data_IF_276757495345
#
_entry.id   IF_276757495345
#
_cell.length_a   1.000
_cell.length_b   1.000
_cell.length_c   1.000
_cell.angle_alpha   90.00
_cell.angle_beta   90.00
_cell.angle_gamma   90.00
#
_symmetry.space_group_name_H-M   'P 1'
#
loop_
_entity.id
_entity.type
_entity.pdbx_description
1 polymer ?
#
# COMPACT_ATOMS: atom_id res chain seq x y z
N UNK A 1 9.98 -16.88 -37.91
CA UNK A 1 9.74 -15.08 -37.61
C UNK A 1 10.09 -14.98 -36.44
N UNK A 2 10.85 -14.01 -36.33
CA UNK A 2 10.68 -13.60 -34.41
C UNK A 2 8.86 -13.22 -34.03
N UNK A 3 8.73 -13.14 -32.94
CA UNK A 3 7.69 -12.64 -32.81
C UNK A 3 8.11 -11.53 -31.00
N UNK A 4 7.53 -10.50 -30.76
CA UNK A 4 7.77 -9.87 -29.59
C UNK A 4 6.57 -10.05 -28.96
N UNK A 5 6.43 -10.57 -27.22
CA UNK A 5 6.23 -10.63 -26.41
C UNK A 5 6.26 -9.51 -25.78
N UNK A 6 4.54 -8.93 -25.40
CA UNK A 6 4.31 -7.50 -24.72
C UNK A 6 3.40 -7.45 -23.59
N UNK A 7 3.84 -7.39 -22.57
CA UNK A 7 2.57 -6.84 -21.45
C UNK A 7 1.81 -5.64 -22.17
N UNK A 8 0.47 -6.21 -22.26
CA UNK A 8 -0.55 -5.19 -22.43
C UNK A 8 -1.77 -4.96 -21.46
N UNK A 9 -1.83 -4.02 -20.83
CA UNK A 9 -2.99 -2.92 -20.11
C UNK A 9 -3.66 -2.21 -20.99
N UNK A 10 -5.05 -1.89 -20.74
CA UNK A 10 -5.83 -1.35 -21.39
C UNK A 10 -6.52 -0.29 -20.21
N UNK A 11 -7.31 0.32 -20.84
CA UNK A 11 -8.38 1.43 -20.53
C UNK A 11 -9.60 0.28 -19.50
N UNK A 12 -10.14 0.90 -18.58
CA UNK A 12 -10.97 -0.11 -17.77
C UNK A 12 -10.10 -1.51 -17.59
N UNK A 13 -9.43 -2.21 -17.81
CA UNK A 13 -8.94 -3.31 -17.35
C UNK A 13 -7.83 -3.80 -16.66
N UNK A 14 -7.98 -3.89 -15.38
CA UNK A 14 -7.27 -4.48 -14.70
C UNK A 14 -5.74 -5.17 -15.03
N UNK A 15 -6.22 -6.35 -15.43
CA UNK A 15 -5.37 -7.52 -15.76
C UNK A 15 -4.24 -7.00 -16.56
N UNK A 16 -3.09 -8.17 -16.57
CA UNK A 16 -1.83 -7.54 -17.15
C UNK A 16 -2.29 -8.85 -18.38
N UNK A 17 -2.22 -8.32 -19.93
CA UNK A 17 -2.42 -9.52 -20.68
C UNK A 17 -1.30 -9.92 -21.50
N UNK A 18 -0.77 -10.60 -21.85
CA UNK A 18 0.75 -11.08 -22.39
C UNK A 18 -0.13 -11.09 -23.79
N UNK A 19 0.38 -10.33 -24.69
CA UNK A 19 0.15 -10.47 -26.15
C UNK A 19 1.03 -10.80 -27.20
N UNK A 20 1.35 -11.29 -27.94
CA UNK A 20 2.35 -11.88 -29.43
C UNK A 20 2.19 -11.46 -30.72
N UNK A 21 3.14 -10.13 -31.01
CA UNK A 21 3.16 -9.35 -31.91
C UNK A 21 4.39 -10.49 -32.99
N UNK A 22 3.95 -9.51 -34.58
CA UNK A 22 4.69 -9.58 -35.31
C UNK A 22 6.23 -8.79 -34.79
N UNK A 23 7.42 -8.66 -35.39
CA UNK A 23 8.65 -8.09 -35.62
C UNK A 23 8.66 -6.72 -35.81
N UNK A 24 7.73 -6.40 -37.16
CA UNK A 24 7.38 -5.47 -37.66
C UNK A 24 6.24 -4.39 -37.26
N UNK A 25 5.75 -5.14 -36.36
CA UNK A 25 4.20 -4.87 -35.74
C UNK A 25 4.26 -3.05 -35.40
N UNK A 26 3.36 -2.48 -34.96
CA UNK A 26 2.84 -1.20 -35.27
C UNK A 26 2.26 -0.88 -34.02
N UNK A 27 1.92 0.29 -33.58
CA UNK A 27 0.59 0.15 -32.55
C UNK A 27 -0.36 -0.22 -32.92
N UNK A 28 -0.90 0.00 -34.11
CA UNK A 28 -1.91 0.03 -34.57
C UNK A 28 -2.69 -1.88 -34.19
N UNK A 29 -1.51 -2.88 -34.58
CA UNK A 29 -1.62 -4.11 -34.36
C UNK A 29 -1.42 -4.39 -32.24
N UNK A 30 -1.45 -3.56 -31.49
CA UNK A 30 -1.62 -3.16 -30.19
C UNK A 30 -2.88 -2.77 -29.80
N UNK A 31 -3.63 -2.00 -30.86
CA UNK A 31 -4.90 -1.14 -30.20
C UNK A 31 -6.11 -2.93 -30.74
N UNK A 32 -5.47 -3.57 -32.14
CA UNK A 32 -6.17 -4.75 -32.22
C UNK A 32 -6.52 -5.80 -31.48
N UNK A 33 -4.84 -6.49 -30.68
CA UNK A 33 -4.82 -7.02 -29.75
C UNK A 33 -6.09 -6.83 -28.39
N UNK A 34 -6.03 -5.33 -28.48
CA UNK A 34 -6.63 -4.86 -27.16
C UNK A 34 -7.92 -4.83 -27.07
N UNK A 35 -8.38 -4.42 -29.03
CA UNK A 35 -10.07 -4.86 -28.90
C UNK A 35 -10.41 -6.10 -29.03
N UNK A 36 -9.36 -7.19 -29.31
CA UNK A 36 -9.90 -8.90 -29.00
C UNK A 36 -9.83 -9.29 -27.84
N UNK A 37 -9.26 -8.31 -26.91
CA UNK A 37 -9.86 -8.38 -25.44
C UNK A 37 -10.79 -7.90 -24.88
N UNK A 38 -11.48 -6.71 -25.64
CA UNK A 38 -12.59 -6.19 -25.39
C UNK A 38 -12.20 -4.83 -24.30
N UNK A 39 -11.21 -4.15 -25.12
CA UNK A 39 -11.07 -2.79 -25.57
C UNK A 39 -12.24 -2.04 -26.43
N UNK A 40 -13.44 -1.57 -25.78
CA UNK A 40 -14.36 -0.42 -26.64
C UNK A 40 -13.36 0.75 -27.69
N UNK A 41 -14.35 0.38 -28.99
CA UNK A 41 -13.37 0.94 -30.37
C UNK A 41 -13.92 2.90 -29.72
N UNK A 42 -13.00 3.45 -30.32
CA UNK A 42 -12.71 5.00 -30.09
C UNK A 42 -11.52 5.34 -31.06
N UNK A 43 -12.07 6.15 -32.21
CA UNK A 43 -10.75 6.81 -32.65
C UNK A 43 -9.75 7.79 -31.80
N UNK A 44 -9.84 7.94 -30.68
CA UNK A 44 -9.06 8.54 -29.55
C UNK A 44 -7.98 8.26 -28.95
N UNK A 45 -7.75 6.61 -29.13
CA UNK A 45 -7.17 5.39 -28.72
C UNK A 45 -5.70 5.42 -29.12
N UNK A 46 -4.50 5.78 -28.28
CA UNK A 46 -3.52 5.45 -28.54
C UNK A 46 -2.39 4.53 -27.48
N UNK A 47 -1.05 4.84 -28.20
CA UNK A 47 -0.13 3.17 -27.20
C UNK A 47 0.78 4.17 -26.23
N UNK A 48 0.78 3.81 -25.11
CA UNK A 48 2.07 4.31 -24.54
C UNK A 48 2.91 2.85 -24.17
N UNK A 49 4.57 3.21 -24.29
CA UNK A 49 5.11 2.60 -23.80
C UNK A 49 5.83 3.16 -22.49
N UNK A 50 6.31 1.68 -21.45
CA UNK A 50 6.72 2.15 -20.12
C UNK A 50 5.70 2.93 -19.38
N UNK A 51 6.85 4.27 -19.38
CA UNK A 51 5.96 5.43 -18.16
C UNK A 51 6.15 6.70 -19.27
N UNK A 52 6.49 6.14 -20.72
CA UNK A 52 6.87 7.57 -21.43
C UNK A 52 5.43 8.17 -21.46
N UNK A 53 5.82 9.91 -21.42
CA UNK A 53 4.62 10.65 -21.23
C UNK A 53 4.01 10.74 -22.49
N UNK A 54 4.49 10.62 -23.47
CA UNK A 54 3.67 11.10 -24.68
C UNK A 54 3.87 9.25 -25.49
N UNK A 55 2.35 9.06 -26.15
CA UNK A 55 1.90 7.70 -27.01
C UNK A 55 2.89 7.53 -28.03
N UNK A 56 3.05 6.72 -27.93
CA UNK A 56 3.51 5.68 -29.86
C UNK A 56 3.24 6.51 -30.99
N UNK A 57 3.89 6.53 -31.79
CA UNK A 57 3.36 6.99 -33.09
C UNK A 57 2.43 5.56 -33.65
N UNK A 58 1.66 5.86 -34.36
CA UNK A 58 0.82 4.62 -35.00
C UNK A 58 1.13 4.20 -36.23
N UNK A 59 1.93 4.77 -37.15
CA UNK A 59 2.53 4.43 -38.09
C UNK A 59 3.97 3.76 -37.98
N UNK A 60 4.84 3.88 -37.28
CA UNK A 60 5.76 3.25 -37.11
C UNK A 60 6.29 1.91 -36.49
N UNK A 61 7.23 0.91 -36.65
CA UNK A 61 7.37 -0.30 -35.93
C UNK A 61 7.77 0.09 -34.41
N UNK A 62 7.10 -0.62 -33.28
CA UNK A 62 7.11 -0.88 -32.41
C UNK A 62 8.99 -0.63 -31.57
N UNK A 63 9.55 -1.23 -32.57
CA UNK A 63 11.06 -1.61 -32.14
C UNK A 63 11.75 -0.39 -32.75
N UNK A 64 11.50 0.37 -33.46
CA UNK A 64 11.65 1.57 -34.09
C UNK A 64 11.67 3.10 -33.05
N UNK A 65 10.54 2.75 -32.49
CA UNK A 65 10.22 3.79 -30.98
C UNK A 65 10.61 2.73 -29.58
N UNK A 66 11.97 2.00 -29.56
CA UNK A 66 12.31 1.46 -28.16
C UNK A 66 11.73 0.32 -27.42
N UNK A 67 10.70 0.18 -28.69
CA UNK A 67 10.12 -0.99 -27.29
C UNK A 67 10.55 -2.42 -27.57
N UNK A 68 10.79 -2.99 -26.74
CA UNK A 68 11.61 -4.37 -26.80
C UNK A 68 10.91 -5.53 -26.47
N UNK A 69 11.42 -6.71 -26.46
CA UNK A 69 10.67 -8.25 -25.85
C UNK A 69 10.38 -7.96 -24.30
N UNK A 70 9.57 -8.27 -24.04
CA UNK A 70 9.21 -7.98 -22.62
C UNK A 70 8.48 -6.89 -21.80
N UNK A 71 8.54 -5.37 -22.85
CA UNK A 71 7.95 -4.87 -22.60
C UNK A 71 6.61 -4.68 -21.93
N UNK A 72 6.02 -3.47 -21.27
CA UNK A 72 5.17 -2.99 -21.10
C UNK A 72 4.26 -1.78 -22.11
N UNK A 73 3.28 -1.96 -22.20
CA UNK A 73 2.33 -1.60 -23.48
C UNK A 73 1.15 -0.99 -22.67
N UNK A 74 0.35 0.60 -22.87
CA UNK A 74 -0.82 0.24 -22.37
C UNK A 74 -1.59 1.18 -23.60
N UNK A 75 -2.90 0.95 -23.24
CA UNK A 75 -4.01 1.26 -24.60
C UNK A 75 -4.64 2.46 -23.70
N UNK A 76 -5.19 3.52 -24.16
CA UNK A 76 -6.01 4.31 -23.57
C UNK A 76 -6.19 5.39 -24.35
N UNK A 77 -7.72 5.73 -24.32
CA UNK A 77 -8.40 6.99 -24.99
C UNK A 77 -7.79 8.22 -24.98
N UNK A 78 -7.22 8.35 -22.97
CA UNK A 78 -7.14 9.83 -22.76
C UNK A 78 -5.42 9.66 -23.15
N UNK A 79 -4.97 10.94 -23.36
CA UNK A 79 -3.38 11.46 -23.86
C UNK A 79 -2.82 11.29 -22.40
N UNK A 80 -3.42 12.17 -21.42
CA UNK A 80 -3.13 13.16 -20.18
C UNK A 80 -4.05 12.23 -19.11
N UNK A 81 -4.28 11.90 -18.04
CA UNK A 81 -4.84 11.94 -16.72
C UNK A 81 -4.97 13.21 -15.91
N UNK A 82 -5.50 13.95 -15.85
CA UNK A 82 -5.75 14.83 -14.72
C UNK A 82 -6.03 14.23 -13.09
N UNK A 83 -4.36 13.69 -12.43
CA UNK A 83 -4.37 13.11 -11.20
C UNK A 83 -4.48 14.40 -10.09
N UNK A 84 -5.76 13.99 -9.15
CA UNK A 84 -5.90 15.30 -8.03
C UNK A 84 -5.47 13.93 -6.94
N UNK A 85 -4.65 14.65 -5.88
CA UNK A 85 -3.96 13.84 -4.76
C UNK A 85 -4.21 14.62 -3.58
N UNK A 86 -5.34 13.88 -2.27
CA UNK A 86 -4.94 14.83 -0.98
C UNK A 86 -4.46 13.63 0.12
N UNK A 87 -4.33 15.02 0.87
CA UNK A 87 -3.43 14.71 2.16
C UNK A 87 -4.03 15.57 3.42
N UNK A 88 -4.61 15.18 4.01
CA UNK A 88 -4.51 16.81 5.30
C UNK A 88 -5.82 18.02 4.16
N UNK A 89 -5.37 19.00 5.07
CA UNK A 89 -5.25 20.56 4.47
C UNK A 89 -4.56 20.19 2.50
N UNK A 90 -3.39 19.55 2.60
CA UNK A 90 -2.72 19.49 0.86
C UNK A 90 -4.03 18.92 0.21
N UNK A 91 -3.91 19.56 -1.30
CA UNK A 91 -4.33 18.99 -2.52
C UNK A 91 -3.44 19.59 -3.51
N UNK A 92 -3.25 18.84 -4.43
CA UNK A 92 -2.39 18.68 -5.23
C UNK A 92 -2.52 18.08 -6.59
N UNK A 93 -2.77 18.59 -8.09
CA UNK A 93 -3.06 18.05 -9.21
C UNK A 93 -1.79 18.49 -10.10
N UNK A 94 -1.79 17.25 -10.73
CA UNK A 94 -1.22 17.07 -11.81
C UNK A 94 -1.28 16.10 -13.18
N UNK A 95 -1.47 16.54 -14.42
CA UNK A 95 -1.15 15.39 -15.53
C UNK A 95 -0.91 14.58 -15.67
N UNK A 96 -1.03 13.37 -15.56
CA UNK A 96 0.46 12.26 -15.89
C UNK A 96 -0.38 11.31 -17.71
N UNK A 97 1.03 10.76 -18.01
CA UNK A 97 0.31 9.47 -19.06
C UNK A 97 -0.35 8.30 -18.18
N UNK A 98 -0.97 7.80 -19.18
CA UNK A 98 -1.89 6.77 -18.57
C UNK A 98 -0.88 6.07 -18.33
N UNK A 99 -0.13 5.78 -18.82
CA UNK A 99 1.25 4.55 -18.32
C UNK A 99 1.97 4.65 -17.28
N UNK A 100 1.65 6.15 -16.69
CA UNK A 100 2.36 6.40 -15.04
C UNK A 100 1.93 5.41 -14.35
N UNK A 101 2.47 5.21 -13.27
CA UNK A 101 2.25 4.21 -12.15
C UNK A 101 1.83 5.18 -11.06
N UNK A 102 1.38 4.29 -10.25
CA UNK A 102 0.82 4.54 -9.02
C UNK A 102 1.78 5.20 -8.69
N UNK A 103 3.24 4.65 -8.35
CA UNK A 103 4.43 5.11 -6.98
C UNK A 103 5.12 6.58 -7.82
N UNK A 104 4.99 6.69 -9.28
CA UNK A 104 5.62 7.62 -10.09
C UNK A 104 4.39 8.89 -9.50
N UNK A 105 2.89 8.75 -9.59
CA UNK A 105 1.94 9.67 -8.76
C UNK A 105 2.44 10.30 -7.01
N UNK A 106 2.51 8.88 -6.53
CA UNK A 106 3.30 9.18 -4.81
C UNK A 106 3.97 9.60 -4.55
N UNK A 107 5.09 9.38 -5.53
CA UNK A 107 6.65 10.41 -5.51
C UNK A 107 6.41 11.63 -5.71
N UNK A 108 6.06 12.27 -6.84
CA UNK A 108 5.34 13.49 -6.86
C UNK A 108 5.01 13.98 -5.83
N UNK A 109 3.80 13.60 -5.45
CA UNK A 109 3.07 14.57 -4.50
C UNK A 109 3.66 14.38 -3.25
N UNK A 110 4.30 13.70 -3.13
CA UNK A 110 5.64 13.41 -1.84
C UNK A 110 6.49 14.71 -1.94
N UNK A 111 6.93 14.68 -2.95
CA UNK A 111 8.09 16.16 -3.12
C UNK A 111 7.31 16.82 -2.92
N UNK A 112 6.13 17.31 -3.68
CA UNK A 112 5.04 18.37 -4.02
C UNK A 112 4.69 19.04 -2.78
N UNK A 113 4.98 17.89 -1.72
CA UNK A 113 4.37 18.91 -0.16
C UNK A 113 5.28 18.88 0.92
N UNK A 114 6.21 18.42 0.06
CA UNK A 114 7.80 18.35 0.85
C UNK A 114 7.38 17.27 2.19
N UNK A 115 6.98 16.40 2.07
CA UNK A 115 7.18 15.32 2.92
C UNK A 115 8.41 14.65 3.16
N UNK A 116 8.41 14.08 3.94
CA UNK A 116 9.91 13.35 4.77
C UNK A 116 9.78 11.86 4.02
N UNK A 117 11.15 11.41 3.93
CA UNK A 117 10.77 9.81 3.25
C UNK A 117 10.45 8.86 4.17
N UNK A 118 10.78 9.11 5.54
CA UNK A 118 10.49 8.66 6.48
C UNK A 118 8.71 8.07 6.87
N UNK A 119 8.07 9.14 6.56
CA UNK A 119 6.44 9.41 6.31
C UNK A 119 5.85 9.20 5.60
N UNK A 120 7.03 9.30 4.25
CA UNK A 120 6.26 8.80 2.68
C UNK A 120 6.56 6.87 2.84
N UNK A 121 7.35 6.50 3.34
CA UNK A 121 7.02 5.44 3.67
C UNK A 121 6.21 4.30 3.81
N UNK A 122 5.72 5.70 5.26
CA UNK A 122 4.38 5.23 6.59
C UNK A 122 3.10 5.17 5.34
N UNK A 123 3.08 5.42 4.17
CA UNK A 123 1.86 6.25 3.33
C UNK A 123 1.59 5.19 2.03
N UNK A 124 0.66 5.16 1.65
CA UNK A 124 -0.30 4.66 0.73
C UNK A 124 -0.76 5.69 -0.26
N UNK A 125 -1.13 5.33 -1.48
CA UNK A 125 -2.22 5.48 -1.93
C UNK A 125 -3.31 4.99 -2.37
N UNK A 126 -4.71 5.54 -1.84
CA UNK A 126 -5.82 5.02 -2.01
C UNK A 126 -6.95 5.88 -3.08
N UNK A 127 -8.09 5.23 -3.54
CA UNK A 127 -8.84 5.77 -4.82
C UNK A 127 -9.79 6.65 -3.84
N UNK A 128 -9.90 7.69 -3.92
CA UNK A 128 -10.79 8.37 -3.45
C UNK A 128 -11.96 8.30 -3.27
N UNK A 129 -12.88 8.13 -1.81
CA UNK A 129 -14.31 7.65 -1.60
C UNK A 129 -14.19 6.06 -1.01
N UNK A 130 -13.21 5.25 -1.38
CA UNK A 130 -12.91 4.04 -1.56
C UNK A 130 -12.08 3.21 -0.46
N UNK A 131 -11.96 2.24 -0.33
CA UNK A 131 -11.05 1.22 0.27
C UNK A 131 -9.85 0.63 -0.46
N UNK A 132 -10.23 1.02 -1.84
CA UNK A 132 -8.73 0.07 -2.49
C UNK A 132 -7.34 0.86 -2.87
N UNK A 133 -6.64 0.29 -2.64
CA UNK A 133 -5.57 0.74 -2.58
C UNK A 133 -4.29 0.17 -3.49
N UNK A 134 -3.89 0.53 -4.91
CA UNK A 134 -4.15 -0.15 -5.79
C UNK A 134 -2.02 -0.10 -5.84
N UNK A 135 -1.75 -0.95 -6.05
CA UNK A 135 -0.43 -1.49 -5.91
C UNK A 135 0.22 -0.11 -6.43
N UNK A 136 1.53 -0.20 -6.27
CA UNK A 136 2.85 0.88 -6.55
C UNK A 136 2.98 0.47 -8.07
N UNK A 137 3.13 -0.82 -8.90
CA UNK A 137 3.55 -0.76 -9.92
C UNK A 137 2.41 -0.83 -11.11
N UNK A 138 1.61 -0.28 -10.93
CA UNK A 138 -0.03 -0.36 -11.28
C UNK A 138 -0.01 0.87 -12.43
N UNK A 139 -0.48 0.97 -13.34
CA UNK A 139 -0.55 1.82 -14.26
C UNK A 139 -1.71 2.55 -14.27
N UNK A 140 -2.06 3.78 -13.65
CA UNK A 140 -2.85 4.74 -13.43
C UNK A 140 -4.15 4.65 -14.67
N UNK A 141 -3.83 4.62 -15.81
CA UNK A 141 -4.65 4.47 -16.79
C UNK A 141 -5.64 3.00 -16.78
N UNK A 142 -5.27 2.36 -16.35
CA UNK A 142 -6.27 0.88 -15.56
C UNK A 142 -7.65 1.32 -14.90
N UNK A 143 -6.86 2.62 -13.74
CA UNK A 143 -7.96 3.01 -12.94
C UNK A 143 -8.83 3.71 -13.32
N UNK A 144 -9.08 4.16 -14.58
CA UNK A 144 -10.41 5.24 -15.16
C UNK A 144 -10.62 4.14 -16.06
N UNK A 145 -11.94 5.15 -16.69
CA UNK A 145 -12.43 4.19 -18.28
C UNK A 145 -13.10 4.87 -18.71
N UNK A 146 -13.60 6.24 -18.26
CA UNK A 146 -14.34 7.71 -18.77
C UNK A 146 -13.98 8.90 -18.61
N UNK A 147 -13.80 9.34 -17.21
CA UNK A 147 -13.03 10.49 -17.15
C UNK A 147 -11.55 9.99 -17.13
N UNK A 148 -11.00 11.58 -18.02
CA UNK A 148 -9.52 11.65 -17.67
C UNK A 148 -8.79 11.94 -16.52
N UNK A 149 -9.75 11.56 -15.44
CA UNK A 149 -9.35 12.09 -14.15
C UNK A 149 -8.89 10.72 -13.09
N UNK A 150 -8.20 10.96 -12.15
CA UNK A 150 -8.31 10.04 -10.89
C UNK A 150 -7.94 10.64 -9.70
N UNK A 151 -8.97 10.83 -8.65
CA UNK A 151 -8.80 10.81 -7.48
C UNK A 151 -8.11 10.27 -6.33
N UNK A 152 -7.34 10.47 -6.02
CA UNK A 152 -6.42 9.64 -5.02
C UNK A 152 -6.50 10.07 -3.40
N UNK A 153 -6.27 9.83 -2.60
CA UNK A 153 -5.81 10.09 -1.70
C UNK A 153 -4.79 9.35 -0.25
N UNK A 154 -3.74 10.44 -0.18
CA UNK A 154 -2.52 9.41 0.26
C UNK A 154 -3.05 9.34 1.94
N UNK A 155 -2.40 7.95 2.39
CA UNK A 155 -3.45 7.23 3.64
C UNK A 155 -2.20 6.46 4.41
N UNK A 156 -2.15 6.68 5.72
CA UNK A 156 -1.01 6.24 6.62
C UNK A 156 -1.42 4.47 6.02
N UNK A 157 -0.61 3.73 5.73
CA UNK A 157 -0.69 2.39 5.58
C UNK A 157 -1.15 1.22 6.73
N UNK A 158 -0.98 1.70 7.80
CA UNK A 158 -1.66 1.85 9.38
C UNK A 158 -2.76 2.15 9.38
N UNK A 159 -3.42 2.24 8.72
CA UNK A 159 -5.13 2.66 8.34
C UNK A 159 -5.89 1.11 7.96
N UNK A 160 -6.66 1.10 9.05
CA UNK A 160 -7.35 -0.33 8.79
C UNK A 160 -7.18 -1.33 10.03
N UNK A 161 -6.35 -1.27 11.04
CA UNK A 161 -6.80 -1.62 12.69
C UNK A 161 -7.82 -1.70 12.67
N UNK A 162 -8.63 -3.13 13.84
CA UNK A 162 -10.09 -3.11 14.01
C UNK A 162 -10.25 -2.01 14.65
N UNK A 163 -11.91 -1.21 14.83
CA UNK A 163 -12.23 -0.83 15.83
C UNK A 163 -12.14 -1.12 16.92
N UNK A 164 -12.13 -2.67 16.69
CA UNK A 164 -11.85 -2.96 18.19
C UNK A 164 -10.23 -3.11 18.97
N UNK A 165 -9.64 -2.87 20.20
CA UNK A 165 -8.51 -3.73 20.18
C UNK A 165 -8.21 -4.55 19.69
N UNK A 166 -6.89 -4.82 19.66
CA UNK A 166 -6.24 -6.32 19.28
C UNK A 166 -5.67 -6.46 20.58
N UNK A 167 -5.75 -8.22 20.67
CA UNK A 167 -5.01 -8.76 21.44
C UNK A 167 -3.53 -8.98 21.41
N UNK A 168 -2.59 -8.90 21.85
CA UNK A 168 -1.08 -9.60 21.90
C UNK A 168 -0.67 -10.74 22.90
N UNK A 169 -0.15 -11.56 22.25
CA UNK A 169 0.86 -12.89 23.24
C UNK A 169 1.89 -12.56 22.67
N UNK A 170 3.26 -13.52 23.40
CA UNK A 170 4.06 -13.14 23.26
C UNK A 170 4.27 -14.68 22.64
N UNK A 171 5.01 -14.86 21.81
CA UNK A 171 5.19 -16.09 20.73
C UNK A 171 6.75 -16.57 20.59
N UNK A 172 6.44 -17.74 20.42
CA UNK A 172 8.19 -18.69 19.84
C UNK A 172 7.83 -18.79 18.37
N UNK A 173 9.01 -18.33 17.93
CA UNK A 173 9.27 -18.11 16.18
C UNK A 173 9.64 -19.43 15.74
N UNK A 174 10.47 -20.34 16.60
CA UNK A 174 10.25 -21.85 16.26
C UNK A 174 9.82 -22.73 16.71
N UNK A 175 8.84 -22.63 17.75
CA UNK A 175 7.97 -23.83 17.85
C UNK A 175 6.54 -23.22 17.19
N UNK A 176 6.51 -21.98 16.66
CA UNK A 176 5.28 -21.41 16.45
C UNK A 176 3.69 -21.53 17.21
N UNK A 177 4.03 -21.30 18.08
CA UNK A 177 3.22 -21.66 19.31
C UNK A 177 3.36 -20.21 20.31
N UNK A 178 2.65 -19.72 21.02
CA UNK A 178 2.39 -18.92 22.84
C UNK A 178 4.20 -19.25 23.25
N UNK A 179 4.88 -18.25 23.49
CA UNK A 179 5.95 -18.39 24.34
C UNK A 179 5.23 -18.98 25.45
N UNK A 180 6.55 -20.00 26.05
CA UNK A 180 6.10 -20.71 27.59
C UNK A 180 6.71 -19.54 28.57
N UNK A 181 5.55 -19.49 29.95
CA UNK A 181 5.25 -18.58 30.35
C UNK A 181 6.70 -18.35 31.48
N UNK A 182 7.63 -19.20 31.42
CA UNK A 182 9.07 -19.19 32.14
C UNK A 182 9.70 -18.24 31.26
N UNK A 183 9.70 -18.45 29.98
CA UNK A 183 10.46 -17.82 29.24
C UNK A 183 9.77 -16.29 28.76
N UNK A 184 8.95 -16.01 30.21
CA UNK A 184 8.38 -14.27 29.50
C UNK A 184 9.40 -13.30 29.95
N UNK A 185 9.73 -12.19 29.39
CA UNK A 185 9.74 -11.28 29.85
C UNK A 185 9.94 -10.71 31.01
N UNK A 186 10.49 -10.40 32.48
CA UNK A 186 10.00 -9.47 33.13
C UNK A 186 10.83 -7.93 33.30
N UNK A 187 10.33 -7.89 34.47
CA UNK A 187 11.59 -6.36 35.12
C UNK A 187 11.08 -6.12 35.88
N UNK A 188 11.21 -4.57 36.64
CA UNK A 188 10.54 -4.06 37.74
C UNK A 188 9.45 -2.97 37.59
N UNK A 189 9.09 -2.94 38.74
CA UNK A 189 7.40 -1.52 38.33
C UNK A 189 6.36 -2.30 37.39
N UNK A 190 6.37 -1.17 36.20
CA UNK A 190 5.78 -1.73 35.33
C UNK A 190 6.06 -2.67 34.48
N UNK A 191 7.19 -2.80 34.42
CA UNK A 191 7.51 -4.17 33.39
C UNK A 191 7.21 -5.42 33.99
N UNK A 192 7.35 -5.28 35.48
CA UNK A 192 6.46 -6.71 36.36
C UNK A 192 5.07 -7.13 35.96
N UNK A 193 4.64 -5.52 36.38
CA UNK A 193 3.04 -5.77 36.10
C UNK A 193 2.29 -5.90 34.61
N UNK A 194 2.91 -5.56 33.86
CA UNK A 194 2.74 -5.76 32.30
C UNK A 194 3.19 -7.57 31.85
N UNK A 195 4.00 -7.55 31.74
CA UNK A 195 4.59 -8.86 31.62
C UNK A 195 4.30 -9.73 33.07
N UNK A 196 2.29 -10.16 32.87
CA UNK A 196 2.21 -10.76 34.15
C UNK A 196 1.97 -12.21 33.90
N UNK A 197 2.69 -13.22 34.06
CA UNK A 197 1.74 -14.73 33.01
C UNK A 197 0.69 -15.56 34.08
N UNK A 198 0.37 -14.92 35.00
CA UNK A 198 -0.78 -14.97 36.03
C UNK A 198 -2.13 -14.24 35.70
N UNK A 199 -1.98 -13.54 34.92
CA UNK A 199 -2.76 -12.55 34.19
C UNK A 199 -3.72 -13.12 33.15
N UNK A 200 -5.13 -13.90 32.98
CA UNK A 200 -5.67 -14.52 31.83
C UNK A 200 -5.06 -15.69 31.47
N UNK A 201 -4.16 -16.35 32.36
CA UNK A 201 -3.42 -17.21 31.90
C UNK A 201 -2.45 -16.99 30.97
N UNK A 202 -1.75 -15.71 30.38
CA UNK A 202 -0.84 -15.34 29.74
C UNK A 202 -1.24 -15.49 28.65
N UNK A 203 -2.94 -15.30 28.11
CA UNK A 203 -3.18 -14.69 27.19
C UNK A 203 -3.11 -13.49 26.25
N UNK A 204 -2.73 -12.61 27.16
CA UNK A 204 -2.38 -11.39 27.15
C UNK A 204 -1.52 -10.32 28.01
N UNK A 205 -1.09 -9.33 27.58
CA UNK A 205 -0.68 -8.33 28.48
C UNK A 205 -1.41 -7.42 29.05
N UNK A 206 -0.94 -7.60 30.06
CA UNK A 206 -1.52 -6.12 31.46
C UNK A 206 -1.19 -4.78 30.55
N UNK A 207 -1.89 -4.60 29.57
CA UNK A 207 -1.98 -3.41 28.92
C UNK A 207 -2.80 -2.80 28.51
N UNK A 208 -3.54 -1.16 28.76
CA UNK A 208 -4.71 -0.19 28.38
C UNK A 208 -5.04 -0.71 27.42
N UNK A 209 -4.01 -0.67 26.31
CA UNK A 209 -4.51 -0.66 24.77
C UNK A 209 -4.69 -2.29 24.11
N UNK A 210 -4.51 -3.33 25.28
CA UNK A 210 -5.20 -5.25 24.88
C UNK A 210 -6.44 -4.83 25.19
N UNK A 211 -7.27 -5.26 24.42
CA UNK A 211 -8.48 -5.53 24.38
C UNK A 211 -9.02 -6.99 25.47
N UNK A 212 -8.31 -7.71 25.42
CA UNK A 212 -8.40 -8.73 26.93
C UNK A 212 -8.41 -8.10 28.07
N UNK A 213 -7.23 -7.64 28.33
CA UNK A 213 -6.56 -6.82 29.71
C UNK A 213 -7.73 -5.48 29.77
N UNK A 214 -8.42 -4.62 28.75
CA UNK A 214 -8.97 -3.65 29.37
C UNK A 214 -10.69 -3.99 29.85
N UNK A 215 -10.76 -5.69 29.73
CA UNK A 215 -12.12 -5.80 30.18
C UNK A 215 -12.27 -5.69 31.69
N UNK A 216 -12.86 -4.69 32.35
CA UNK A 216 -13.02 -4.57 33.56
C UNK A 216 -12.54 -3.77 34.30
N UNK A 217 -11.46 -2.61 33.47
CA UNK A 217 -10.72 -1.60 33.61
C UNK A 217 -10.90 -0.54 32.93
N UNK A 218 -12.10 -0.17 33.27
CA UNK A 218 -12.91 1.47 32.41
C UNK A 218 -12.26 2.51 32.55
N UNK A 219 -11.58 2.81 34.04
CA UNK A 219 -10.96 3.81 34.92
C UNK A 219 -9.90 3.83 34.43
N UNK A 220 -9.42 2.88 33.19
CA UNK A 220 -7.83 3.29 32.93
C UNK A 220 -8.24 3.95 31.41
N UNK A 221 -9.67 4.57 31.06
CA UNK A 221 -9.91 6.07 30.13
C UNK A 221 -9.01 7.41 30.68
N UNK A 222 -9.39 7.16 32.33
CA UNK A 222 -8.99 8.45 32.97
C UNK A 222 -7.26 8.00 33.25
N UNK A 223 -7.22 6.97 33.79
CA UNK A 223 -5.51 7.00 34.32
C UNK A 223 -4.51 6.74 33.56
N UNK A 224 -4.95 6.40 32.21
CA UNK A 224 -3.78 5.91 30.91
C UNK A 224 -4.35 6.69 29.37
N UNK A 225 -5.01 7.36 30.06
CA UNK A 225 -5.68 7.83 28.18
C UNK A 225 -4.66 7.53 27.31
N UNK A 226 -3.59 7.83 26.91
CA UNK A 226 -2.19 7.99 26.12
C UNK A 226 -2.41 6.54 25.48
N UNK A 227 -2.65 5.47 26.49
CA UNK A 227 -2.37 4.00 26.31
C UNK A 227 -3.28 3.26 25.53
N UNK A 228 -4.83 3.73 25.69
CA UNK A 228 -6.00 3.51 25.25
C UNK A 228 -5.66 3.14 23.59
N UNK A 229 -6.19 1.88 23.70
CA UNK A 229 -6.21 2.04 22.14
C UNK A 229 -6.88 3.05 21.32
N UNK A 230 -6.26 3.37 20.26
CA UNK A 230 -6.81 4.69 19.44
C UNK A 230 -6.75 3.98 17.87
N UNK A 231 -7.83 3.36 17.04
CA UNK A 231 -8.02 2.90 15.37
C UNK A 231 -6.91 3.83 14.75
N UNK A 232 -6.97 5.48 15.16
CA UNK A 232 -6.15 5.85 14.26
C UNK A 232 -4.51 5.74 14.46
N UNK A 233 -4.25 5.43 15.47
CA UNK A 233 -2.48 5.16 16.17
C UNK A 233 -2.15 3.81 15.60
N UNK A 234 -3.40 2.92 15.09
CA UNK A 234 -3.43 1.95 15.02
C UNK A 234 -2.16 0.47 15.67
N UNK A 235 -1.50 0.05 15.37
CA UNK A 235 -0.80 -1.02 16.30
C UNK A 235 0.34 -0.63 16.56
N UNK A 236 0.89 0.64 16.14
CA UNK A 236 2.13 1.37 16.64
C UNK A 236 1.49 1.81 18.19
N UNK A 237 1.02 2.47 18.36
CA UNK A 237 0.27 2.63 19.66
C UNK A 237 1.10 1.33 20.69
N UNK A 238 0.37 0.00 19.80
CA UNK A 238 0.67 -1.15 21.16
C UNK A 238 2.45 -1.18 21.36
N UNK A 239 2.74 -0.76 19.62
CA UNK A 239 4.63 -1.64 19.65
C UNK A 239 5.21 -0.67 20.36
N UNK A 240 4.61 0.54 20.68
CA UNK A 240 5.61 2.00 21.49
C UNK A 240 5.31 1.53 22.92
N UNK A 241 4.55 1.57 23.28
CA UNK A 241 4.28 1.08 24.97
C UNK A 241 5.29 -0.78 24.82
N UNK A 242 5.10 -1.20 23.97
CA UNK A 242 6.00 -2.20 24.22
C UNK A 242 7.97 -2.51 24.44
N UNK A 243 8.03 -1.45 23.03
CA UNK A 243 8.90 -0.85 22.59
C UNK A 243 9.91 -0.20 23.68
N UNK A 244 8.87 0.57 24.79
CA UNK A 244 9.61 1.78 26.23
C UNK A 244 9.91 0.51 27.17
N UNK A 245 8.73 -0.38 27.49
CA UNK A 245 9.15 -1.33 28.19
C UNK A 245 10.35 -2.08 28.23
N UNK A 246 10.38 -3.21 26.97
CA UNK A 246 11.64 -3.58 26.79
C UNK A 246 13.08 -2.65 26.61
N UNK A 247 12.99 -1.31 26.35
CA UNK A 247 14.56 -0.92 26.68
C UNK A 247 14.20 0.05 27.71
N UNK A 248 13.60 -0.25 28.26
CA UNK A 248 13.59 0.22 30.06
C UNK A 248 14.68 -0.02 30.94
N UNK A 249 14.82 0.94 31.94
CA UNK A 249 15.84 0.62 33.21
C UNK A 249 15.41 -0.06 33.83
N UNK A 250 13.53 -0.31 33.67
CA UNK A 250 13.18 -1.60 34.51
C UNK A 250 13.24 -2.95 33.74
N UNK A 251 13.47 -3.02 32.66
CA UNK A 251 13.49 -4.34 31.86
C UNK A 251 14.96 -5.02 32.44
N UNK A 252 14.51 -6.37 33.14
CA UNK A 252 15.67 -7.56 34.05
C UNK A 252 15.72 -8.83 32.92
N UNK A 253 15.14 -8.67 31.89
CA UNK A 253 15.66 -9.96 30.99
C UNK A 253 14.34 -10.85 31.42
N UNK A 254 15.05 -11.85 30.86
CA UNK A 254 13.97 -13.35 30.72
C UNK A 254 13.23 -13.71 32.43
N UNK A 255 12.77 -14.13 32.85
CA UNK A 255 12.31 -14.84 33.87
C UNK A 255 13.26 -15.73 34.36
N UNK A 256 14.15 -16.07 35.30
CA UNK A 256 15.06 -16.97 35.86
C UNK A 256 16.31 -16.80 34.51
N UNK A 257 16.31 -16.20 33.72
CA UNK A 257 17.67 -16.05 32.99
C UNK A 257 18.80 -15.14 34.08
#
# INVERSE_FOLDING_TARGET
>A
MSKLKLFLQFEGHRAVEVVLLGSDAIARDVIKAAAALGLADSPDIVVFHGDHPDPLDPGKPLHDQGVKDKDRVHVHRCKKIQVSVTFASFRKQHPFSPAATVEAVKRWFVHEIKMSEIDATEHVLQIAGTSERPEPDVQIGSLTSRECALNLTLVPISTGYPQTAPTARLWDTQADAPLPLPRWPTGRSRGQAVFRPDWKGGACLYLPCDRLSFEGHADWRQQHPAEIWQPGRGICLYLEVLHELLNSNDYTGVRGG
#
